data_IF_442354022199
#
_entry.id   IF_442354022199
#
_cell.length_a   1.000
_cell.length_b   1.000
_cell.length_c   1.000
_cell.angle_alpha   90.00
_cell.angle_beta   90.00
_cell.angle_gamma   90.00
#
_symmetry.space_group_name_H-M   'P 1'
#
loop_
_entity.id
_entity.type
_entity.pdbx_description
1 polymer ?
#
# COMPACT_ATOMS: atom_id res chain seq x y z
N UNK A 1 7.84 8.29 -17.34
CA UNK A 1 8.16 7.85 -16.01
C UNK A 1 9.28 7.56 -15.30
N UNK A 2 9.90 7.94 -14.93
CA UNK A 2 11.40 7.37 -14.14
C UNK A 2 11.16 6.42 -13.66
N UNK A 3 12.34 6.02 -13.61
CA UNK A 3 12.12 4.71 -12.18
C UNK A 3 11.74 5.02 -11.11
N UNK A 4 11.36 4.30 -10.37
CA UNK A 4 10.91 4.30 -8.62
C UNK A 4 11.80 4.03 -7.87
N UNK A 5 11.91 5.29 -7.01
CA UNK A 5 12.87 5.64 -6.67
C UNK A 5 12.40 5.29 -5.04
N UNK A 6 13.27 3.90 -4.09
CA UNK A 6 12.46 3.24 -3.08
C UNK A 6 12.97 4.01 -2.02
N UNK A 7 13.90 4.48 -2.03
CA UNK A 7 13.82 5.50 -0.67
C UNK A 7 13.06 7.01 -0.36
N UNK A 8 12.35 7.00 -1.60
CA UNK A 8 11.34 8.62 -1.45
C UNK A 8 9.94 7.94 -1.19
N UNK A 9 10.05 6.53 -0.18
CA UNK A 9 8.86 5.99 0.43
C UNK A 9 9.07 5.95 1.92
N UNK A 10 9.05 7.46 2.41
CA UNK A 10 8.81 7.35 4.24
C UNK A 10 7.48 7.28 4.96
N UNK A 11 7.81 6.54 5.35
CA UNK A 11 6.64 5.77 6.58
C UNK A 11 6.52 7.04 7.74
N UNK A 12 5.62 7.78 7.89
CA UNK A 12 5.42 8.59 9.41
C UNK A 12 4.84 7.74 10.25
N UNK A 13 4.82 7.72 11.59
CA UNK A 13 4.12 7.07 12.63
C UNK A 13 3.41 7.79 13.36
N UNK A 14 3.55 9.37 12.92
CA UNK A 14 3.17 10.36 14.06
C UNK A 14 1.19 9.88 14.81
N UNK A 15 0.84 9.89 14.01
CA UNK A 15 -0.67 9.33 14.44
C UNK A 15 -0.92 7.69 14.50
N UNK A 16 0.26 6.75 14.16
CA UNK A 16 0.41 5.70 14.58
C UNK A 16 0.81 5.27 16.16
N UNK A 17 -0.09 3.96 16.58
CA UNK A 17 0.36 3.80 18.24
C UNK A 17 1.76 2.81 17.56
N UNK A 18 2.82 3.25 17.06
CA UNK A 18 3.67 2.94 17.03
C UNK A 18 5.06 4.05 17.48
N UNK A 19 6.18 3.84 18.22
CA UNK A 19 6.88 5.04 18.85
C UNK A 19 7.87 5.27 17.58
N UNK A 20 7.77 6.79 17.77
CA UNK A 20 8.27 7.52 16.60
C UNK A 20 10.16 7.29 17.04
N UNK A 21 10.37 7.30 17.75
CA UNK A 21 11.81 7.47 18.31
C UNK A 21 11.70 6.50 19.64
N UNK A 22 13.17 5.98 20.15
CA UNK A 22 13.52 5.60 21.26
C UNK A 22 13.25 7.14 22.78
N UNK A 23 13.44 8.18 22.78
CA UNK A 23 12.75 9.19 23.51
C UNK A 23 11.47 9.62 23.58
N UNK A 24 10.36 8.84 22.90
CA UNK A 24 9.45 9.49 22.51
C UNK A 24 9.43 10.83 21.89
N UNK A 25 9.95 11.50 21.00
CA UNK A 25 9.95 12.68 20.25
C UNK A 25 9.29 12.21 18.70
N UNK A 26 8.67 13.34 18.61
CA UNK A 26 8.01 13.23 17.34
C UNK A 26 9.32 12.73 15.98
N UNK A 27 9.35 11.64 15.95
CA UNK A 27 10.47 11.70 14.42
C UNK A 27 9.88 11.60 13.02
N UNK A 28 10.80 12.54 12.43
CA UNK A 28 10.91 12.34 10.70
C UNK A 28 10.81 11.10 10.25
N UNK A 29 9.52 11.21 9.16
CA UNK A 29 8.79 9.91 8.56
C UNK A 29 10.09 9.02 7.74
N UNK A 30 10.10 7.86 8.28
CA UNK A 30 11.83 7.40 7.74
C UNK A 30 11.48 6.10 6.37
N UNK A 31 12.46 6.04 5.59
CA UNK A 31 12.59 4.92 4.56
C UNK A 31 12.59 3.11 5.06
N UNK A 32 11.73 2.37 4.10
CA UNK A 32 11.17 1.50 5.00
C UNK A 32 12.79 0.45 5.35
N UNK A 33 13.73 0.77 4.95
CA UNK A 33 15.11 0.28 4.86
C UNK A 33 16.13 0.78 6.30
N UNK A 34 15.31 2.15 6.81
CA UNK A 34 15.93 2.77 8.07
C UNK A 34 14.65 2.29 9.22
N UNK A 35 13.19 1.65 8.89
CA UNK A 35 11.86 1.84 9.50
C UNK A 35 12.25 1.04 10.66
N UNK A 36 11.56 1.64 11.57
CA UNK A 36 11.20 0.90 12.75
C UNK A 36 9.83 0.49 13.38
N UNK A 37 9.36 -0.47 14.17
CA UNK A 37 8.29 -0.73 14.55
C UNK A 37 7.71 -1.19 15.66
N UNK A 38 7.95 -0.59 16.29
CA UNK A 38 7.79 -0.49 17.99
C UNK A 38 6.50 -0.19 18.55
N UNK A 39 5.44 -1.13 19.43
CA UNK A 39 4.12 -0.47 19.70
C UNK A 39 4.37 -0.03 20.97
N UNK A 40 3.43 1.13 20.98
CA UNK A 40 2.92 1.91 21.38
C UNK A 40 1.36 2.62 21.76
N UNK A 41 1.13 1.50 22.60
CA UNK A 41 -0.51 1.37 22.49
C UNK A 41 -1.24 2.69 23.06
N UNK A 42 -0.43 3.13 24.48
CA UNK A 42 -1.16 4.58 25.02
C UNK A 42 -0.62 6.02 24.54
N UNK A 43 0.23 6.01 23.68
CA UNK A 43 1.30 6.82 22.26
C UNK A 43 -0.39 8.17 22.30
N UNK A 44 -0.14 9.04 23.02
CA UNK A 44 -1.26 10.20 22.71
C UNK A 44 -1.96 10.42 21.22
N UNK A 45 -2.70 11.05 20.85
CA UNK A 45 -3.27 11.69 19.30
C UNK A 45 -3.22 10.25 18.06
N UNK A 46 -2.60 8.92 18.80
CA UNK A 46 -2.72 8.02 17.67
C UNK A 46 -3.77 7.18 17.72
N UNK A 47 -4.22 6.43 16.40
CA UNK A 47 -5.81 6.59 16.57
C UNK A 47 -5.59 5.18 15.45
N UNK A 48 -4.46 4.27 15.33
CA UNK A 48 -4.22 3.17 14.09
C UNK A 48 -2.99 2.90 14.55
N UNK A 49 -3.14 1.31 14.24
CA UNK A 49 -2.02 0.84 14.18
C UNK A 49 -1.04 0.96 12.51
N UNK A 50 -1.41 1.47 11.82
CA UNK A 50 -0.85 1.36 10.59
C UNK A 50 -0.03 2.55 10.69
N UNK A 51 1.13 2.91 9.83
CA UNK A 51 2.16 4.14 9.62
C UNK A 51 1.09 4.87 7.93
N UNK A 52 1.92 6.02 8.39
CA UNK A 52 1.40 6.37 6.90
C UNK A 52 2.82 7.08 5.53
N UNK A 53 2.61 5.50 5.06
CA UNK A 53 3.61 6.20 4.10
C UNK A 53 2.93 7.01 2.98
N UNK A 54 4.41 8.00 2.11
CA UNK A 54 4.04 8.90 1.58
C UNK A 54 5.04 8.79 0.59
N UNK A 55 4.41 8.66 -1.11
CA UNK A 55 5.66 8.61 -2.01
C UNK A 55 5.83 10.00 -2.54
N UNK A 56 7.16 10.31 -2.87
CA UNK A 56 8.03 11.39 -2.96
C UNK A 56 7.22 12.78 -2.34
N UNK A 57 6.79 12.33 -0.90
CA UNK A 57 5.76 13.39 0.22
C UNK A 57 4.46 13.60 -0.55
N UNK A 58 3.68 12.68 -1.44
CA UNK A 58 2.48 12.30 -1.41
C UNK A 58 1.61 11.49 -0.87
N UNK A 59 0.75 11.55 -0.77
CA UNK A 59 -0.12 10.67 -0.26
C UNK A 59 -0.87 9.86 -1.87
N UNK A 60 -0.29 8.64 -1.44
CA UNK A 60 -1.08 7.52 -2.80
C UNK A 60 -2.00 6.85 -2.57
N UNK A 61 -2.66 6.43 -3.68
CA UNK A 61 -3.84 5.41 -3.61
C UNK A 61 -3.23 4.28 -4.22
N UNK A 62 -3.50 2.83 -4.06
CA UNK A 62 -2.73 1.52 -4.73
C UNK A 62 -3.97 1.10 -4.68
N UNK A 63 -3.71 -0.07 -6.09
CA UNK A 63 -4.68 -1.03 -6.04
C UNK A 63 -5.00 -0.90 -7.76
N UNK A 64 -6.08 -1.96 -8.16
CA UNK A 64 -6.39 -1.93 -9.75
C UNK A 64 -6.33 -0.38 -10.58
N UNK A 65 -7.16 0.33 -9.79
CA UNK A 65 -7.36 1.78 -10.52
C UNK A 65 -5.97 2.19 -10.58
N UNK A 66 -5.17 2.34 -9.48
CA UNK A 66 -4.04 2.39 -9.72
C UNK A 66 -2.87 2.14 -10.51
N UNK A 67 -2.88 0.64 -11.26
CA UNK A 67 -2.35 0.05 -11.91
C UNK A 67 -2.84 0.29 -13.43
N UNK A 68 -4.44 0.91 -13.72
CA UNK A 68 -4.93 0.99 -14.49
C UNK A 68 -4.61 2.02 -15.52
N UNK A 69 -5.25 3.01 -14.68
CA UNK A 69 -4.24 4.58 -14.59
C UNK A 69 -2.83 4.81 -15.37
N UNK A 70 -1.85 3.96 -14.47
CA UNK A 70 -0.50 3.88 -14.90
C UNK A 70 0.31 3.35 -16.41
N UNK A 71 -1.02 2.51 -16.16
CA UNK A 71 -0.85 1.09 -17.50
C UNK A 71 -2.17 2.08 -18.83
N UNK A 72 -2.23 3.44 -18.71
CA UNK A 72 -3.18 3.73 -19.75
C UNK A 72 -3.78 3.69 -19.99
N UNK A 73 -5.00 2.65 -19.49
CA UNK A 73 -6.03 1.85 -19.81
C UNK A 73 -6.90 2.41 -20.53
N UNK A 74 -7.43 2.37 -21.13
CA UNK A 74 -7.99 3.71 -22.29
C UNK A 74 -9.72 3.84 -21.97
N UNK A 75 -10.24 2.61 -21.30
CA UNK A 75 -11.50 2.67 -20.84
C UNK A 75 -11.64 3.12 -18.95
N UNK A 76 -10.76 2.54 -18.91
CA UNK A 76 -10.37 3.75 -16.98
C UNK A 76 -10.13 4.72 -17.35
N UNK A 77 -9.07 5.40 -18.01
CA UNK A 77 -8.95 6.50 -18.12
C UNK A 77 -9.82 7.52 -18.59
N UNK A 78 -10.93 7.15 -19.27
CA UNK A 78 -12.02 7.72 -19.82
C UNK A 78 -12.81 8.09 -18.96
N UNK A 79 -13.13 6.80 -18.53
CA UNK A 79 -14.35 6.71 -17.20
C UNK A 79 -14.25 7.73 -15.64
N UNK A 80 -12.45 7.67 -15.72
CA UNK A 80 -12.20 8.27 -14.54
C UNK A 80 -11.99 10.00 -15.07
N UNK A 81 -11.70 10.38 -16.15
CA UNK A 81 -11.78 11.76 -16.74
C UNK A 81 -12.70 12.33 -16.44
N UNK A 82 -14.11 11.22 -17.07
CA UNK A 82 -15.51 12.01 -16.95
C UNK A 82 -16.36 12.23 -15.25
N UNK A 83 -15.92 11.25 -14.52
CA UNK A 83 -16.40 11.03 -13.66
C UNK A 83 -15.48 11.53 -11.94
N UNK A 84 -14.23 11.16 -12.11
CA UNK A 84 -13.05 10.93 -11.10
C UNK A 84 -12.96 9.64 -10.70
N UNK A 85 -12.25 9.55 -9.82
CA UNK A 85 -11.77 8.92 -8.75
C UNK A 85 -13.21 8.20 -7.91
N UNK A 86 -14.23 7.21 -7.54
CA UNK A 86 -15.13 7.50 -6.89
C UNK A 86 -15.02 5.20 -6.99
N UNK A 87 -16.22 5.12 -6.06
CA UNK A 87 -16.24 3.83 -6.12
C UNK A 87 -16.87 3.45 -7.02
N UNK A 88 -17.17 3.49 -8.02
CA UNK A 88 -17.53 3.00 -9.56
C UNK A 88 -16.37 2.76 -10.54
N UNK A 89 -15.60 3.98 -10.27
CA UNK A 89 -14.15 3.88 -11.33
C UNK A 89 -13.42 2.41 -10.56
N UNK A 90 -12.93 2.71 -9.21
CA UNK A 90 -12.12 1.45 -8.73
C UNK A 90 -12.99 0.54 -8.75
N UNK A 91 -13.89 0.00 -8.75
CA UNK A 91 -14.92 -1.45 -8.74
C UNK A 91 -14.49 -1.81 -10.62
N UNK A 92 -15.09 -0.73 -10.98
CA UNK A 92 -14.86 -0.67 -12.89
C UNK A 92 -13.59 -1.31 -12.96
N UNK A 93 -12.19 -0.74 -12.80
CA UNK A 93 -11.00 -0.88 -12.88
C UNK A 93 -10.57 -2.18 -12.15
N UNK A 94 -11.25 -2.62 -11.32
CA UNK A 94 -11.04 -4.18 -10.61
C UNK A 94 -11.69 -5.22 -11.43
N UNK A 95 -12.95 -5.31 -12.41
CA UNK A 95 -13.18 -5.56 -13.59
C UNK A 95 -12.38 -5.96 -14.74
N UNK A 96 -11.72 -4.36 -15.09
CA UNK A 96 -11.30 -4.50 -16.23
C UNK A 96 -9.98 -5.22 -15.65
N UNK A 97 -9.20 -5.58 -14.91
CA UNK A 97 -8.00 -5.98 -14.34
C UNK A 97 -8.13 -7.39 -14.49
N UNK A 98 -8.96 -8.02 -14.02
CA UNK A 98 -9.60 -9.36 -13.83
C UNK A 98 -9.72 -9.63 -15.45
N UNK A 99 -10.27 -9.09 -16.35
CA UNK A 99 -9.84 -9.33 -18.02
C UNK A 99 -8.98 -9.33 -18.76
N UNK A 100 -7.83 -8.57 -18.08
CA UNK A 100 -6.60 -8.72 -18.95
C UNK A 100 -6.33 -10.08 -17.91
N UNK A 101 -6.14 -10.21 -16.92
CA UNK A 101 -5.30 -11.21 -16.20
C UNK A 101 -5.27 -12.17 -16.72
N UNK A 102 -6.78 -12.81 -17.04
CA UNK A 102 -7.07 -14.25 -17.47
C UNK A 102 -5.62 -14.38 -18.62
N UNK A 103 -6.16 -13.77 -20.11
CA UNK A 103 -4.83 -13.96 -21.08
C UNK A 103 -4.07 -13.96 -20.66
N UNK A 104 -2.92 -13.13 -19.71
CA UNK A 104 -2.31 -13.72 -19.42
C UNK A 104 -1.59 -14.49 -18.89
N UNK A 105 -2.74 -15.39 -18.08
CA UNK A 105 -2.35 -16.43 -17.17
C UNK A 105 -2.21 -17.78 -18.23
N UNK A 106 -3.08 -17.65 -19.23
CA UNK A 106 -3.15 -18.09 -20.48
C UNK A 106 -1.83 -18.40 -20.94
N UNK A 107 -1.73 -17.24 -21.74
CA UNK A 107 -0.13 -17.03 -21.87
C UNK A 107 1.43 -17.72 -21.00
N UNK A 108 0.71 -17.45 -19.80
CA UNK A 108 2.43 -18.07 -18.63
C UNK A 108 2.08 -19.27 -18.81
N UNK A 109 0.84 -19.93 -18.69
CA UNK A 109 0.60 -21.46 -18.80
C UNK A 109 1.19 -22.27 -19.90
N UNK A 110 0.95 -21.89 -20.81
CA UNK A 110 1.72 -21.62 -22.29
C UNK A 110 2.95 -21.67 -22.41
N UNK A 111 3.67 -20.87 -21.66
CA UNK A 111 5.09 -20.52 -21.57
C UNK A 111 5.84 -21.56 -20.49
N UNK A 112 5.09 -22.01 -19.42
CA UNK A 112 5.33 -22.90 -18.90
C UNK A 112 6.34 -24.08 -19.66
N UNK A 113 7.32 -24.48 -19.62
CA UNK A 113 8.54 -25.70 -19.79
C UNK A 113 8.49 -26.63 -18.22
N UNK A 114 7.42 -28.04 -18.41
CA UNK A 114 7.07 -28.93 -17.48
C UNK A 114 8.75 -28.98 -17.13
N UNK A 115 9.42 -29.45 -15.85
CA UNK A 115 10.40 -30.14 -15.63
C UNK A 115 11.78 -29.37 -15.47
N UNK A 116 11.32 -27.94 -15.85
CA UNK A 116 12.69 -27.10 -16.11
C UNK A 116 13.11 -26.61 -15.05
N UNK A 117 14.22 -26.20 -14.68
CA UNK A 117 15.05 -25.68 -13.42
C UNK A 117 14.01 -24.59 -12.78
N UNK A 118 13.15 -24.14 -12.21
CA UNK A 118 12.42 -23.26 -11.40
C UNK A 118 13.13 -22.88 -10.43
N UNK A 119 14.19 -23.31 -9.87
CA UNK A 119 14.95 -22.63 -8.68
C UNK A 119 16.66 -22.88 -8.60
N UNK A 120 17.10 -21.35 -9.01
CA UNK A 120 18.68 -20.94 -8.55
C UNK A 120 18.91 -21.12 -7.52
N UNK A 121 19.91 -21.96 -6.66
CA UNK A 121 20.50 -22.56 -5.33
C UNK A 121 21.57 -21.14 -5.59
N UNK A 122 21.58 -20.65 -4.59
CA UNK A 122 22.34 -19.39 -4.26
C UNK A 122 23.06 -19.34 -2.51
N UNK A 123 24.19 -19.24 -2.42
CA UNK A 123 24.70 -19.04 -0.91
C UNK A 123 24.04 -17.81 0.01
N UNK A 124 23.67 -18.28 1.18
CA UNK A 124 22.66 -17.18 2.11
C UNK A 124 24.37 -16.22 2.28
N UNK A 125 23.93 -14.78 2.21
CA UNK A 125 25.14 -14.59 2.59
C UNK A 125 25.29 -13.53 4.21
N UNK A 126 26.37 -13.84 4.86
CA UNK A 126 26.63 -13.46 6.05
C UNK A 126 26.33 -11.49 6.05
N UNK A 127 26.01 -11.10 5.12
CA UNK A 127 25.82 -9.57 5.35
C UNK A 127 25.22 -8.93 3.72
N UNK A 128 24.28 -8.31 3.94
CA UNK A 128 23.64 -7.85 2.99
C UNK A 128 22.03 -7.15 3.21
N UNK A 129 21.55 -6.47 1.83
CA UNK A 129 20.34 -5.33 1.61
C UNK A 129 19.52 -6.48 0.56
N UNK A 130 18.22 -6.10 0.61
CA UNK A 130 17.56 -6.70 -0.60
C UNK A 130 16.18 -6.04 -0.30
N UNK A 131 15.93 -5.61 -1.72
CA UNK A 131 14.04 -4.90 -1.99
C UNK A 131 13.71 -5.42 -2.52
N UNK A 132 12.50 -6.07 -2.22
CA UNK A 132 11.37 -7.21 -3.51
C UNK A 132 9.92 -6.26 -3.29
N UNK A 133 9.49 -5.67 -4.59
CA UNK A 133 8.66 -5.04 -4.77
C UNK A 133 7.62 -6.09 -5.84
N UNK A 134 6.31 -6.12 -5.25
CA UNK A 134 5.38 -6.43 -5.82
C UNK A 134 4.30 -5.73 -6.20
N UNK A 135 3.41 -6.16 -7.31
CA UNK A 135 1.58 -5.70 -7.61
C UNK A 135 1.04 -6.65 -7.17
N UNK A 136 0.56 -6.54 -5.42
CA UNK A 136 -0.80 -7.96 -5.00
C UNK A 136 -1.66 -7.31 -5.74
N UNK A 137 -2.95 -8.13 -5.27
CA UNK A 137 -4.55 -7.70 -5.61
C UNK A 137 -4.74 -6.63 -5.63
N UNK A 138 -4.63 -6.05 -4.32
CA UNK A 138 -5.09 -4.91 -3.67
C UNK A 138 -3.90 -3.55 -3.71
N UNK A 139 -2.78 -3.73 -4.66
CA UNK A 139 -1.81 -2.31 -4.72
C UNK A 139 -0.60 -2.88 -4.70
N UNK A 140 0.45 -1.66 -4.83
CA UNK A 140 1.92 -2.04 -4.49
C UNK A 140 2.29 -2.70 -2.90
N UNK A 141 2.94 -3.45 -3.23
CA UNK A 141 3.76 -4.33 -1.96
C UNK A 141 5.03 -4.33 -1.72
N UNK A 142 5.81 -3.92 -0.82
CA UNK A 142 7.19 -4.06 -0.88
C UNK A 142 7.95 -4.32 0.24
N UNK A 143 8.77 -5.55 0.29
CA UNK A 143 9.74 -6.00 1.33
C UNK A 143 11.38 -5.65 1.30
N UNK A 144 11.52 -5.04 2.24
CA UNK A 144 12.82 -4.33 2.43
C UNK A 144 13.36 -5.05 3.94
N UNK A 145 14.41 -6.26 3.21
CA UNK A 145 15.27 -6.46 4.13
C UNK A 145 16.88 -6.67 4.39
N UNK A 146 17.82 -6.90 5.73
CA UNK A 146 18.95 -6.56 6.31
C UNK A 146 19.47 -7.67 6.60
N UNK A 147 20.21 -8.20 6.28
CA UNK A 147 20.41 -9.60 6.56
C UNK A 147 22.18 -8.69 7.43
N UNK A 148 22.58 -9.41 8.66
CA UNK A 148 23.80 -9.48 9.82
C UNK A 148 24.23 -10.54 9.73
N UNK A 149 25.27 -10.89 9.82
CA UNK A 149 25.85 -12.44 10.74
C UNK A 149 25.20 -13.52 10.34
N UNK A 150 24.69 -13.18 8.81
CA UNK A 150 23.89 -14.82 8.32
C UNK A 150 22.43 -14.86 9.00
N UNK A 151 21.98 -13.29 9.73
CA UNK A 151 20.47 -13.36 10.23
C UNK A 151 19.51 -12.29 9.62
N UNK A 152 18.36 -12.22 9.76
CA UNK A 152 17.56 -11.11 9.42
C UNK A 152 17.93 -10.01 10.71
N UNK A 153 18.56 -9.45 10.00
CA UNK A 153 18.76 -8.14 11.26
C UNK A 153 17.46 -6.86 11.17
N UNK A 154 17.18 -6.89 9.89
CA UNK A 154 15.70 -5.84 10.04
C UNK A 154 14.85 -6.38 8.77
N UNK A 155 13.39 -6.13 9.07
CA UNK A 155 12.48 -6.33 7.94
C UNK A 155 11.14 -5.31 8.18
N UNK A 156 10.85 -4.80 7.07
CA UNK A 156 10.17 -4.08 6.79
C UNK A 156 8.96 -4.36 5.85
N UNK A 157 7.71 -4.37 5.85
CA UNK A 157 6.84 -4.51 5.10
C UNK A 157 6.12 -2.82 4.45
N UNK A 158 5.60 -2.91 3.14
CA UNK A 158 4.86 -1.81 3.18
C UNK A 158 3.62 -2.15 2.07
N UNK A 159 2.53 -2.43 2.94
CA UNK A 159 1.55 -3.21 2.45
C UNK A 159 0.92 -2.65 1.57
N UNK A 160 -0.16 -2.88 0.50
CA UNK A 160 -0.74 -1.87 -0.10
C UNK A 160 -2.43 -1.11 0.78
N UNK A 161 -2.52 -1.89 1.97
CA UNK A 161 -3.52 -1.34 2.77
C UNK A 161 -2.66 -0.20 3.35
N UNK A 162 -1.23 -0.47 3.99
CA UNK A 162 -0.81 0.38 4.39
C UNK A 162 -0.62 1.86 3.45
N UNK A 163 -1.01 2.07 2.03
CA UNK A 163 -1.12 3.05 1.39
C UNK A 163 -2.39 3.49 1.75
N UNK A 164 -3.29 2.90 1.52
CA UNK A 164 -4.90 3.06 1.46
C UNK A 164 -5.37 3.83 2.49
N UNK A 165 -5.23 3.06 3.08
CA UNK A 165 -5.75 3.41 4.84
C UNK A 165 -4.50 3.68 5.73
N UNK A 166 -3.67 4.43 4.86
CA UNK A 166 -2.77 5.44 5.67
C UNK A 166 -2.89 6.56 6.83
N UNK A 167 -3.02 6.84 8.42
CA UNK A 167 -3.51 8.04 8.98
C UNK A 167 -2.86 9.24 8.14
N UNK A 168 -3.27 10.26 8.98
CA UNK A 168 -2.67 11.60 8.75
C UNK A 168 -1.22 11.73 8.97
N UNK A 169 -0.19 12.03 8.85
CA UNK A 169 1.24 12.14 8.36
C UNK A 169 1.47 13.64 9.48
N UNK A 170 2.65 13.85 9.58
CA UNK A 170 3.04 14.77 10.58
C UNK A 170 2.25 16.50 10.26
N UNK A 171 2.00 16.12 8.74
CA UNK A 171 1.43 17.70 8.88
C UNK A 171 -0.09 17.63 8.60
N UNK A 172 -0.48 16.60 9.39
CA UNK A 172 -1.77 16.43 8.92
C UNK A 172 -2.46 16.03 7.90
N UNK A 173 -1.70 15.74 7.25
CA UNK A 173 -2.55 15.68 5.46
C UNK A 173 -3.36 13.71 5.71
N UNK A 174 -4.64 14.26 5.58
CA UNK A 174 -5.13 12.64 5.62
C UNK A 174 -5.03 11.69 4.69
N UNK A 175 -4.52 10.60 4.55
CA UNK A 175 -4.70 9.74 3.66
C UNK A 175 -5.65 9.20 2.76
N UNK A 176 -5.56 8.07 1.88
CA UNK A 176 -6.47 8.46 0.79
C UNK A 176 -7.68 7.99 0.57
N UNK A 177 -7.99 6.84 1.84
CA UNK A 177 -9.35 6.19 2.20
C UNK A 177 -10.11 7.59 2.83
N UNK A 178 -9.15 8.44 4.12
CA UNK A 178 -9.73 9.48 4.98
C UNK A 178 -9.90 10.90 3.65
N UNK A 179 -9.35 10.85 2.84
CA UNK A 179 -10.04 12.23 1.54
C UNK A 179 -11.13 11.35 1.11
N UNK A 180 -11.20 9.90 0.39
CA UNK A 180 -12.43 9.55 -0.53
C UNK A 180 -13.33 9.66 0.14
N UNK A 181 -12.76 9.68 1.68
CA UNK A 181 -14.63 9.87 2.98
C UNK A 181 -15.52 11.36 2.76
N UNK A 182 -14.41 12.52 2.44
CA UNK A 182 -14.86 13.90 2.37
C UNK A 182 -16.04 13.91 1.52
N UNK A 183 -17.09 14.00 1.91
CA UNK A 183 -18.24 14.69 1.55
C UNK A 183 -19.19 13.15 1.00
N UNK A 184 -18.82 11.99 1.65
CA UNK A 184 -19.70 10.95 1.13
C UNK A 184 -21.19 11.49 1.99
N UNK A 185 -22.05 11.23 1.64
CA UNK A 185 -23.33 11.49 2.28
C UNK A 185 -24.03 10.68 3.04
N UNK A 186 -24.38 11.11 4.32
CA UNK A 186 -25.02 10.23 5.71
C UNK A 186 -26.58 10.87 5.43
N UNK A 187 -27.34 10.21 5.08
CA UNK A 187 -28.68 10.67 5.21
C UNK A 187 -29.80 10.44 6.17
N UNK A 188 -30.38 11.25 6.86
CA UNK A 188 -31.33 11.48 8.17
C UNK A 188 -31.66 10.05 8.70
N UNK A 189 -30.92 10.04 9.99
CA UNK A 189 -31.29 8.44 10.52
C UNK A 189 -30.73 7.49 10.32
N UNK A 190 -29.52 7.84 9.84
CA UNK A 190 -28.58 6.85 9.05
C UNK A 190 -27.69 6.43 10.27
N UNK A 191 -27.67 5.29 11.32
CA UNK A 191 -27.11 4.94 12.04
C UNK A 191 -25.34 4.18 11.43
N UNK A 192 -25.26 3.22 10.59
CA UNK A 192 -25.04 2.89 9.67
C UNK A 192 -24.85 3.29 7.89
N UNK A 193 -24.18 4.31 7.87
CA UNK A 193 -24.08 5.06 6.20
C UNK A 193 -24.27 4.22 4.98
N UNK A 194 -24.77 3.46 4.15
CA UNK A 194 -24.29 2.84 2.96
C UNK A 194 -23.41 3.26 2.23
N UNK A 195 -23.02 4.74 2.48
CA UNK A 195 -22.15 5.71 1.50
C UNK A 195 -20.45 5.60 1.76
N UNK A 196 -20.87 5.48 3.30
CA UNK A 196 -19.42 5.38 3.57
C UNK A 196 -18.75 3.83 3.28
N UNK A 197 -19.88 2.85 4.02
CA UNK A 197 -19.72 1.63 3.56
C UNK A 197 -19.53 1.24 2.17
N UNK A 198 -19.46 1.58 1.09
CA UNK A 198 -19.02 1.29 -0.68
C UNK A 198 -17.66 1.99 -0.44
N UNK A 199 -17.61 2.93 0.19
CA UNK A 199 -16.13 4.10 -0.04
C UNK A 199 -14.94 2.88 0.52
N UNK A 200 -15.02 2.81 1.41
CA UNK A 200 -14.33 1.99 2.18
C UNK A 200 -13.80 0.51 1.36
N UNK A 201 -14.99 -0.21 1.41
CA UNK A 201 -15.38 -1.64 0.58
C UNK A 201 -14.25 -1.61 -0.87
N UNK A 202 -14.49 -0.05 -1.66
CA UNK A 202 -14.10 -0.16 -2.80
C UNK A 202 -12.70 -0.12 -3.07
N UNK A 203 -11.78 -0.19 -1.64
CA UNK A 203 -10.39 -0.08 -1.75
C UNK A 203 -10.25 -1.27 -1.61
N UNK A 204 -10.92 -2.48 -1.30
CA UNK A 204 -11.13 -4.06 -0.96
C UNK A 204 -10.09 -3.91 0.32
N UNK A 205 -9.86 -3.86 1.19
CA UNK A 205 -9.28 -3.82 2.59
C UNK A 205 -8.99 -4.89 3.08
N UNK A 206 -7.91 -5.26 3.64
CA UNK A 206 -7.25 -6.61 4.36
C UNK A 206 -7.08 -5.78 5.48
N UNK A 207 -7.27 -5.94 6.58
CA UNK A 207 -6.82 -5.14 7.81
C UNK A 207 -5.73 -6.20 8.34
N UNK A 208 -5.71 -7.35 8.24
CA UNK A 208 -4.41 -8.25 8.59
C UNK A 208 -3.41 -7.86 7.65
N UNK A 209 -3.36 -7.51 6.60
CA UNK A 209 -2.28 -6.51 5.68
C UNK A 209 -1.93 -5.31 5.89
N UNK A 210 -2.67 -4.69 6.87
CA UNK A 210 -2.51 -3.44 7.47
C UNK A 210 -1.76 -3.07 8.49
N UNK A 211 -1.20 -4.65 9.19
CA UNK A 211 -0.68 -4.23 10.73
C UNK A 211 0.31 -5.43 10.17
N UNK A 212 1.54 -5.45 10.25
CA UNK A 212 2.61 -6.55 10.33
C UNK A 212 3.62 -5.93 11.25
#
# INVERSE_FOLDING_TARGET
MGALDVAEIPEAATHAWLNASDDGTPQAARPPAQGRTEPAADKPAAYTWNKAPRLAGQVAECGAIARQLADGQPLVADVVARLGITVHTRVLARVVELARLLPLMEGWLRAITPREPFFSPGPLPDEGQGVGLSEAARGALGHWLRIERGRIASYQIVAPTSWNFSPRDAAGTPGALEQALVGAPVQPGETTPVAVQHIVRSFDPCMVCTVH
#
